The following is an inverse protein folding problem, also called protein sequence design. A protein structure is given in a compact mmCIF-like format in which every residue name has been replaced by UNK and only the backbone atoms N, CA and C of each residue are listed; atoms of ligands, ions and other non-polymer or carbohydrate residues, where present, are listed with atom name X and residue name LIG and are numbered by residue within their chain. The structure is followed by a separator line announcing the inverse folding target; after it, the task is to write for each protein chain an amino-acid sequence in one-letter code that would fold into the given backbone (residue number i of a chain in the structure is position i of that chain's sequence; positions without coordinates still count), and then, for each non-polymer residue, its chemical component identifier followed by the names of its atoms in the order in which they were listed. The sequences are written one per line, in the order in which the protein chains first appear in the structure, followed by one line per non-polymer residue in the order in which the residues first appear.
data_IF_731702597143
#
_entry.id   IF_731702597143
#
_cell.length_a   1.000
_cell.length_b   1.000
_cell.length_c   1.000
_cell.angle_alpha   90.00
_cell.angle_beta   90.00
_cell.angle_gamma   90.00
#
_symmetry.space_group_name_H-M   'P 1'
#
loop_
_entity.id
_entity.type
_entity.pdbx_description
1 polymer ?
#
# COMPACT_ATOMS: atom_id res chain seq x y z
N UNK A 1 40.72 -35.55 -8.93
CA UNK A 1 39.39 -36.79 -8.69
C UNK A 1 38.76 -37.71 -7.98
N UNK A 2 37.50 -36.71 -7.70
CA UNK A 2 36.50 -36.75 -6.49
C UNK A 2 35.38 -37.18 -7.54
N UNK A 3 34.62 -38.28 -7.83
CA UNK A 3 33.33 -38.30 -8.11
C UNK A 3 32.11 -38.55 -6.87
N UNK A 4 31.25 -37.42 -6.90
CA UNK A 4 29.97 -37.56 -6.48
C UNK A 4 29.03 -37.84 -7.10
N UNK A 5 28.81 -38.93 -6.54
CA UNK A 5 27.00 -39.70 -7.00
C UNK A 5 26.10 -39.30 -6.65
N UNK A 6 25.22 -38.70 -7.49
CA UNK A 6 23.56 -38.07 -7.24
C UNK A 6 23.35 -39.17 -7.04
N UNK A 7 22.65 -39.65 -6.04
CA UNK A 7 21.51 -40.33 -5.91
C UNK A 7 19.90 -39.81 -5.82
N UNK A 8 19.45 -39.76 -6.62
CA UNK A 8 17.71 -39.61 -6.74
C UNK A 8 17.17 -40.27 -6.37
N UNK A 9 16.39 -39.60 -5.20
CA UNK A 9 15.37 -40.11 -4.55
C UNK A 9 14.05 -39.47 -5.54
N UNK A 10 12.96 -40.49 -5.80
CA UNK A 10 11.70 -40.38 -6.23
C UNK A 10 10.77 -40.48 -4.99
N UNK A 11 9.96 -39.47 -4.74
CA UNK A 11 9.19 -39.55 -3.83
C UNK A 11 7.17 -39.32 -4.21
N UNK A 12 6.92 -40.47 -4.64
CA UNK A 12 5.32 -40.66 -5.32
C UNK A 12 4.45 -40.38 -3.77
N UNK A 13 3.98 -39.15 -4.26
CA UNK A 13 2.82 -38.56 -3.56
C UNK A 13 1.72 -39.16 -3.58
N UNK A 14 0.43 -39.85 -2.87
CA UNK A 14 -0.94 -40.36 -3.25
C UNK A 14 -1.63 -39.01 -3.09
N UNK A 15 -2.37 -39.18 -4.22
CA UNK A 15 -3.83 -38.23 -4.52
C UNK A 15 -4.64 -38.78 -3.21
N UNK A 16 -5.08 -38.21 -1.96
CA UNK A 16 -6.27 -38.44 -1.07
C UNK A 16 -7.19 -37.64 -2.01
N UNK A 17 -8.35 -37.59 -2.67
CA UNK A 17 -9.41 -36.65 -2.83
C UNK A 17 -10.62 -37.03 -1.04
N UNK A 18 -11.16 -36.30 -0.61
CA UNK A 18 -12.08 -36.46 0.34
C UNK A 18 -12.70 -34.95 0.07
N UNK A 19 -14.15 -35.26 -1.20
CA UNK A 19 -15.09 -34.70 -0.96
C UNK A 19 -16.36 -34.07 0.23
N UNK A 20 -16.03 -33.57 0.70
CA UNK A 20 -17.42 -33.37 1.91
C UNK A 20 -18.24 -32.37 1.21
N UNK A 21 -19.03 -32.47 1.00
CA UNK A 21 -20.42 -31.36 1.06
C UNK A 21 -21.25 -31.53 2.31
N UNK A 22 -21.65 -30.39 2.85
CA UNK A 22 -22.25 -30.28 3.52
C UNK A 22 -22.85 -29.11 3.80
N UNK A 23 -24.96 -29.20 2.90
CA UNK A 23 -25.49 -28.11 2.55
C UNK A 23 -26.32 -28.22 4.34
N UNK A 24 -26.92 -27.79 5.01
CA UNK A 24 -27.74 -27.87 6.10
C UNK A 24 -28.49 -26.53 6.17
N UNK A 25 -29.84 -27.07 5.43
CA UNK A 25 -30.92 -25.56 6.02
C UNK A 25 -31.53 -26.10 7.37
N UNK A 26 -31.64 -25.11 8.29
CA UNK A 26 -32.61 -24.86 8.92
C UNK A 26 -33.69 -23.79 8.64
N UNK A 27 -34.75 -24.38 8.72
CA UNK A 27 -36.20 -23.26 8.39
C UNK A 27 -36.40 -22.70 10.22
N UNK A 28 -37.09 -21.80 9.69
CA UNK A 28 -38.65 -21.17 10.67
C UNK A 28 -38.45 -20.96 11.96
N UNK A 29 -38.28 -20.15 12.27
CA UNK A 29 -39.71 -19.09 13.41
C UNK A 29 -40.17 -18.14 13.31
N UNK A 30 -41.20 -17.75 12.69
CA UNK A 30 -42.19 -16.56 12.75
C UNK A 30 -42.29 -16.00 14.39
N UNK A 31 -42.13 -14.58 14.50
CA UNK A 31 -43.00 -13.94 15.39
C UNK A 31 -43.07 -12.55 14.79
N UNK A 32 -43.80 -11.99 14.41
CA UNK A 32 -44.93 -10.59 14.36
C UNK A 32 -44.47 -9.45 15.21
N UNK A 33 -44.76 -8.61 14.23
CA UNK A 33 -45.19 -6.86 13.96
C UNK A 33 -44.37 -6.59 15.09
N UNK A 34 -43.80 -5.44 14.44
CA UNK A 34 -44.02 -4.13 14.70
C UNK A 34 -43.37 -3.12 13.09
N UNK A 35 -44.55 -2.46 12.61
CA UNK A 35 -44.54 -1.33 11.93
C UNK A 35 -43.81 0.12 11.94
N UNK A 36 -42.57 0.10 11.56
CA UNK A 36 -42.05 1.36 11.50
C UNK A 36 -41.44 1.88 10.48
N UNK A 37 -41.90 2.86 9.38
CA UNK A 37 -41.38 3.36 8.35
C UNK A 37 -40.88 3.39 7.36
N UNK A 38 -41.02 2.76 6.11
CA UNK A 38 -40.62 2.85 4.96
C UNK A 38 -39.57 4.08 4.57
N UNK A 39 -38.33 4.34 4.84
CA UNK A 39 -37.95 4.97 4.20
C UNK A 39 -37.58 4.81 2.66
N UNK A 40 -38.11 4.91 1.91
CA UNK A 40 -37.46 5.42 0.52
C UNK A 40 -36.72 5.44 0.36
N UNK A 41 -35.47 4.27 0.19
CA UNK A 41 -34.02 4.84 -0.81
C UNK A 41 -34.69 5.16 -2.03
N UNK A 42 -34.41 6.37 -2.28
CA UNK A 42 -34.19 7.23 -3.72
C UNK A 42 -33.28 6.85 -4.21
N UNK A 43 -33.67 6.27 -5.80
CA UNK A 43 -32.28 5.85 -5.96
C UNK A 43 -31.66 6.80 -6.32
N UNK A 44 -31.04 8.03 -5.62
CA UNK A 44 -29.66 8.95 -6.11
C UNK A 44 -28.77 8.26 -5.63
N UNK A 45 -27.92 7.35 -5.95
CA UNK A 45 -26.52 7.11 -6.29
C UNK A 45 -25.62 7.48 -7.43
N UNK A 46 -26.14 9.37 -6.95
CA UNK A 46 -25.33 10.17 -8.13
C UNK A 46 -23.81 9.67 -7.60
N UNK A 47 -23.04 9.25 -8.41
CA UNK A 47 -22.02 9.04 -8.12
C UNK A 47 -21.24 10.75 -7.77
N UNK A 48 -21.37 11.22 -6.44
CA UNK A 48 -20.49 12.36 -6.43
C UNK A 48 -19.03 12.34 -6.65
N UNK A 49 -18.62 12.78 -7.99
CA UNK A 49 -17.52 12.79 -8.56
C UNK A 49 -17.12 13.67 -7.04
N UNK A 50 -16.17 12.62 -6.20
CA UNK A 50 -15.51 13.85 -5.36
C UNK A 50 -14.43 13.67 -5.78
N UNK A 51 -13.92 14.38 -6.68
CA UNK A 51 -12.52 15.11 -7.10
C UNK A 51 -12.15 15.56 -5.31
N UNK A 52 -11.78 14.67 -4.76
CA UNK A 52 -11.07 15.05 -3.38
C UNK A 52 -9.54 15.84 -3.91
N UNK A 53 -9.65 17.31 -3.72
CA UNK A 53 -8.90 17.99 -3.80
C UNK A 53 -7.46 17.33 -2.90
N UNK A 54 -6.67 16.59 -3.75
CA UNK A 54 -5.28 16.12 -3.10
C UNK A 54 -5.11 17.45 -2.77
N UNK A 55 -4.96 17.69 -1.09
CA UNK A 55 -4.06 18.46 -0.72
C UNK A 55 -2.86 18.09 0.60
N UNK A 56 -1.96 18.60 1.45
CA UNK A 56 -1.17 18.42 2.04
C UNK A 56 -1.94 19.05 3.41
N UNK A 57 -2.01 18.21 4.48
CA UNK A 57 -3.02 18.99 5.74
C UNK A 57 -1.88 19.32 6.70
N UNK A 58 -0.61 19.33 6.90
CA UNK A 58 -0.33 20.05 7.42
C UNK A 58 0.12 21.09 7.78
N UNK A 59 -0.64 21.72 9.33
CA UNK A 59 -1.18 22.85 9.69
C UNK A 59 0.34 23.71 10.76
N UNK A 60 1.17 23.08 10.92
CA UNK A 60 2.23 23.52 11.97
C UNK A 60 3.30 23.70 11.17
N UNK A 61 3.87 24.90 11.25
CA UNK A 61 5.27 25.45 10.62
C UNK A 61 6.39 24.43 10.81
N UNK A 62 6.63 23.92 12.00
CA UNK A 62 7.45 22.63 12.03
C UNK A 62 7.44 21.49 11.58
N UNK A 63 6.40 21.07 11.15
CA UNK A 63 6.21 20.43 10.94
C UNK A 63 6.51 20.16 8.54
N UNK A 64 6.01 21.36 8.60
CA UNK A 64 6.17 22.17 7.20
C UNK A 64 7.73 21.42 6.85
N UNK A 65 8.77 22.38 8.27
CA UNK A 65 10.11 22.56 8.01
C UNK A 65 10.29 21.46 7.70
N UNK A 66 9.96 19.94 8.66
CA UNK A 66 10.76 19.14 8.91
C UNK A 66 10.33 17.66 7.43
N UNK A 67 9.37 18.23 6.96
CA UNK A 67 8.94 17.94 6.15
C UNK A 67 9.84 18.02 5.02
N UNK A 68 9.88 19.53 4.58
CA UNK A 68 10.86 20.21 3.20
C UNK A 68 12.40 19.43 3.95
N UNK A 69 12.53 19.43 4.68
CA UNK A 69 14.20 18.70 5.29
C UNK A 69 14.26 17.60 4.68
N UNK A 70 13.24 16.50 5.23
CA UNK A 70 13.22 14.96 4.66
C UNK A 70 13.54 15.22 3.14
N UNK A 71 12.34 15.91 2.84
CA UNK A 71 12.26 15.50 1.39
C UNK A 71 13.57 15.86 0.45
N UNK A 72 13.63 16.81 0.76
CA UNK A 72 15.14 18.06 0.27
C UNK A 72 16.55 16.93 0.45
N UNK A 73 16.69 15.88 1.47
CA UNK A 73 17.61 14.76 1.67
C UNK A 73 17.33 13.71 1.50
N UNK A 74 16.00 13.09 1.34
CA UNK A 74 15.87 11.50 0.33
C UNK A 74 16.03 12.08 -1.16
N UNK A 75 15.39 13.08 -1.32
CA UNK A 75 16.35 13.42 -3.29
C UNK A 75 17.31 13.47 -3.88
N UNK A 76 18.42 13.62 -2.61
CA UNK A 76 19.75 13.72 -2.87
C UNK A 76 20.52 12.38 -2.97
N UNK A 77 19.67 11.45 -2.63
CA UNK A 77 19.95 9.67 -2.16
C UNK A 77 19.16 9.13 -3.12
N UNK A 78 18.28 9.71 -3.96
CA UNK A 78 17.59 8.38 -5.07
C UNK A 78 18.80 8.12 -5.97
N UNK A 79 18.53 7.22 -6.51
CA UNK A 79 19.82 6.46 -7.05
C UNK A 79 18.97 6.10 -9.16
N UNK A 80 17.84 5.81 -8.81
CA UNK A 80 17.34 5.63 -9.45
C UNK A 80 15.15 5.86 -8.94
N UNK A 81 14.92 5.97 -9.92
CA UNK A 81 13.53 6.43 -10.24
C UNK A 81 12.97 5.80 -11.25
N UNK A 82 11.51 4.66 -10.89
CA UNK A 82 10.66 4.34 -11.46
C UNK A 82 9.16 4.46 -11.78
N UNK A 83 8.68 4.62 -12.99
CA UNK A 83 7.55 4.82 -13.16
C UNK A 83 6.53 3.75 -13.17
N UNK A 84 5.78 3.75 -11.65
CA UNK A 84 4.45 3.04 -11.94
C UNK A 84 2.85 3.13 -12.55
N UNK A 85 2.37 2.67 -12.75
CA UNK A 85 0.71 2.61 -13.35
C UNK A 85 0.47 4.13 -12.41
N UNK A 86 0.02 4.10 -11.19
CA UNK A 86 -0.48 4.81 -9.92
C UNK A 86 0.47 5.74 -9.21
N UNK A 87 1.76 5.89 -9.89
CA UNK A 87 2.65 6.45 -8.49
C UNK A 87 4.33 6.14 -9.41
N UNK A 88 4.74 6.25 -8.35
CA UNK A 88 6.65 6.09 -8.55
C UNK A 88 7.25 5.15 -7.67
N UNK A 89 8.15 4.33 -7.69
CA UNK A 89 9.48 4.05 -7.47
C UNK A 89 10.58 4.50 -7.36
N UNK A 90 11.26 4.93 -6.18
CA UNK A 90 12.41 5.16 -5.69
C UNK A 90 13.14 4.19 -5.06
N UNK A 91 14.76 4.06 -5.47
CA UNK A 91 15.36 3.41 -4.85
C UNK A 91 16.63 4.10 -4.17
N UNK A 92 17.30 3.74 -3.01
CA UNK A 92 18.11 3.87 -2.36
C UNK A 92 19.35 3.00 -1.99
N UNK A 93 20.23 3.75 -1.03
CA UNK A 93 20.91 2.19 -0.53
C UNK A 93 20.30 1.90 0.66
N UNK A 94 20.31 1.15 1.16
CA UNK A 94 19.51 -0.50 1.78
C UNK A 94 20.84 0.07 3.53
N UNK A 95 21.14 1.56 4.08
CA UNK A 95 21.69 1.19 5.22
C UNK A 95 20.82 1.53 6.25
N UNK A 96 21.17 1.43 7.58
CA UNK A 96 20.02 1.76 8.61
C UNK A 96 19.80 3.19 8.50
N UNK A 97 20.71 4.40 8.27
CA UNK A 97 20.46 5.38 8.42
C UNK A 97 19.24 5.91 7.42
N UNK A 98 19.66 5.32 5.70
CA UNK A 98 18.67 5.89 4.88
C UNK A 98 17.12 5.11 5.31
N UNK A 99 17.28 4.30 5.98
CA UNK A 99 15.90 3.06 6.15
C UNK A 99 15.07 4.18 7.17
N UNK A 100 15.64 4.44 8.62
CA UNK A 100 15.34 5.37 9.46
C UNK A 100 14.76 6.92 9.06
N UNK A 101 15.38 7.59 8.01
CA UNK A 101 14.60 8.68 6.91
C UNK A 101 13.45 8.59 6.55
N UNK A 102 13.61 7.21 5.73
CA UNK A 102 12.45 6.75 4.73
C UNK A 102 11.33 6.33 5.69
N UNK A 103 11.60 6.24 7.14
CA UNK A 103 10.68 5.69 7.73
C UNK A 103 10.10 6.40 8.38
N UNK A 104 10.65 7.80 8.78
CA UNK A 104 10.22 9.30 9.29
C UNK A 104 9.65 9.86 8.32
N UNK A 105 10.10 9.73 6.83
CA UNK A 105 9.30 10.74 5.78
C UNK A 105 8.13 9.96 5.60
N UNK A 106 7.39 8.40 5.33
CA UNK A 106 6.48 7.54 5.38
C UNK A 106 5.40 8.46 6.28
N UNK A 107 5.94 8.04 8.04
CA UNK A 107 5.17 8.34 8.96
C UNK A 107 4.81 10.18 9.03
N UNK A 108 5.43 10.88 8.41
CA UNK A 108 5.24 12.40 8.35
C UNK A 108 3.87 12.20 7.27
N UNK A 109 4.26 11.83 6.34
CA UNK A 109 3.81 12.53 4.73
C UNK A 109 2.12 11.26 5.16
N UNK A 110 2.15 10.17 5.76
CA UNK A 110 0.55 9.86 6.25
C UNK A 110 -0.01 10.38 6.86
N UNK A 111 0.12 11.05 7.82
CA UNK A 111 -0.35 12.33 8.44
C UNK A 111 -1.00 13.27 7.92
N UNK A 112 -0.52 13.76 6.47
CA UNK A 112 -1.02 14.77 6.24
C UNK A 112 -1.49 14.56 4.55
N UNK A 113 -1.09 13.01 3.99
CA UNK A 113 -1.50 12.92 2.60
C UNK A 113 -1.76 11.42 2.80
N UNK A 114 -2.80 11.23 3.12
CA UNK A 114 -3.77 10.01 3.21
C UNK A 114 -4.37 9.66 2.29
N UNK A 115 -3.83 9.94 1.15
CA UNK A 115 -4.67 9.39 -0.37
C UNK A 115 -3.33 8.59 -0.44
N UNK A 116 -1.97 8.89 -0.27
CA UNK A 116 -0.77 7.94 -0.47
C UNK A 116 -1.31 6.72 -0.07
N UNK A 117 -0.49 5.32 -0.67
CA UNK A 117 -0.09 4.03 -0.10
C UNK A 117 1.64 4.15 -0.30
N UNK A 118 1.95 3.60 0.56
CA UNK A 118 3.51 3.50 0.92
C UNK A 118 4.00 1.98 0.66
N UNK A 119 4.99 1.32 -0.04
CA UNK A 119 5.48 0.02 0.01
C UNK A 119 6.92 0.47 0.32
N UNK A 120 7.60 -0.28 0.80
CA UNK A 120 9.17 0.18 1.34
C UNK A 120 9.72 -2.07 1.41
N UNK A 121 10.86 -1.74 0.56
CA UNK A 121 11.13 -3.57 0.40
C UNK A 121 13.01 -2.79 0.65
N UNK A 122 13.25 -4.24 1.14
CA UNK A 122 14.95 -4.03 1.69
C UNK A 122 15.51 -4.77 1.68
N UNK A 123 16.67 -5.12 1.01
CA UNK A 123 17.60 -6.26 0.84
C UNK A 123 18.20 -6.75 2.03
N UNK A 124 18.35 -7.82 2.48
CA UNK A 124 19.01 -7.87 3.64
C UNK A 124 20.46 -8.07 3.39
N UNK A 125 21.03 -7.96 2.61
CA UNK A 125 22.62 -7.46 2.29
C UNK A 125 23.10 -5.68 2.67
N UNK A 126 21.58 -4.91 2.75
CA UNK A 126 22.31 -3.35 3.02
C UNK A 126 22.28 -3.38 1.32
N UNK A 127 22.03 -3.32 0.09
CA UNK A 127 22.55 -3.09 -1.00
C UNK A 127 21.50 -2.18 -1.79
N UNK A 128 20.46 -2.19 -1.31
CA UNK A 128 19.51 -1.34 -1.60
C UNK A 128 18.34 -1.51 -1.17
N UNK A 129 17.22 -0.49 -0.99
CA UNK A 129 15.94 -0.04 -0.48
C UNK A 129 15.14 0.89 -1.72
N UNK A 130 13.92 0.19 -1.77
CA UNK A 130 12.76 0.62 -2.23
C UNK A 130 11.80 0.77 -1.55
N UNK A 131 11.28 2.40 -2.45
CA UNK A 131 10.52 3.34 -1.56
C UNK A 131 9.37 3.81 -2.74
N UNK A 132 7.98 2.94 -2.73
CA UNK A 132 7.17 3.37 -3.48
C UNK A 132 5.98 3.71 -2.97
N UNK A 133 4.95 4.72 -3.79
CA UNK A 133 4.28 6.18 -3.47
C UNK A 133 3.55 5.69 -4.46
N UNK A 134 1.94 5.07 -4.40
CA UNK A 134 1.18 5.01 -5.15
C UNK A 134 -0.08 5.85 -4.55
N UNK A 135 -1.08 6.23 -5.61
CA UNK A 135 -2.58 6.43 -5.42
C UNK A 135 -3.20 6.50 -5.85
N UNK A 136 -4.32 7.06 -5.90
CA UNK A 136 -5.42 7.53 -7.38
C UNK A 136 -4.74 8.22 -8.40
N UNK A 137 -5.72 8.19 -8.92
CA UNK A 137 -5.69 9.02 -10.48
C UNK A 137 -5.31 10.65 -10.13
N UNK A 138 -4.42 11.20 -10.57
CA UNK A 138 -3.67 12.45 -9.84
C UNK A 138 -2.99 12.61 -9.20
N UNK A 139 -2.19 11.27 -8.17
CA UNK A 139 -1.36 11.16 -7.53
C UNK A 139 -0.07 11.50 -7.91
N UNK A 140 0.52 11.40 -9.28
CA UNK A 140 1.58 11.88 -10.18
C UNK A 140 1.62 12.77 -10.53
N UNK A 141 0.94 13.48 -10.62
CA UNK A 141 0.79 15.32 -11.07
C UNK A 141 1.21 15.78 -9.15
N UNK A 142 0.51 15.51 -8.44
CA UNK A 142 0.57 16.00 -7.09
C UNK A 142 2.09 15.42 -6.50
N UNK A 143 2.19 14.31 -6.98
CA UNK A 143 4.35 14.51 -6.44
C UNK A 143 4.54 14.89 -7.28
N UNK A 144 4.78 15.53 -8.35
CA UNK A 144 5.40 16.37 -9.19
C UNK A 144 5.84 17.68 -8.48
N UNK A 145 4.30 18.61 -8.19
CA UNK A 145 3.83 19.81 -7.90
C UNK A 145 4.21 19.85 -6.03
N UNK A 146 3.96 19.14 -5.57
CA UNK A 146 4.11 19.11 -3.90
C UNK A 146 5.68 18.74 -3.45
N UNK A 147 5.78 17.70 -3.89
CA UNK A 147 7.14 16.31 -3.69
C UNK A 147 8.09 16.86 -4.59
N UNK A 148 8.12 17.48 -5.67
CA UNK A 148 9.39 17.76 -6.65
C UNK A 148 10.20 16.25 -7.20
N UNK A 149 8.94 15.49 -6.93
CA UNK A 149 10.01 13.88 -7.68
C UNK A 149 9.48 13.37 -8.55
#
# INVERSE_FOLDING_TARGET
MISNSFKTATITLAFSMLTVCCCSQTQSKKTVMNQEKETICSNDCTAKNKTEQMSCKLTSPELQKRKETVIASLKQQIIEKKELQNGYAFKFLGTDEVLDELTEFIKTERACCDFFTFAISVSGDKSEAWLELTGADGVKDFMTAELGF
#
